data_IF_034754009761
#
_entry.id   IF_034754009761
#
_cell.length_a   1.000
_cell.length_b   1.000
_cell.length_c   1.000
_cell.angle_alpha   90.00
_cell.angle_beta   90.00
_cell.angle_gamma   90.00
#
_symmetry.space_group_name_H-M   'P 1'
#
loop_
_entity.id
_entity.type
_entity.pdbx_description
1 polymer ?
#
# COMPACT_ATOMS: atom_id res chain seq x y z
N UNK A 1 24.50 23.18 9.23
CA UNK A 1 22.98 22.64 9.07
C UNK A 1 22.97 21.17 8.95
N UNK A 2 21.81 20.63 9.95
CA UNK A 2 21.14 19.16 9.40
C UNK A 2 20.39 19.88 8.61
N UNK A 3 20.84 18.61 6.91
CA UNK A 3 19.43 18.50 6.04
C UNK A 3 18.68 17.81 7.01
N UNK A 4 17.45 17.75 7.24
CA UNK A 4 16.28 17.66 7.47
C UNK A 4 15.21 16.73 6.32
N UNK A 5 16.00 16.06 5.86
CA UNK A 5 15.26 15.48 4.78
C UNK A 5 13.75 15.35 5.32
N UNK A 6 12.85 15.54 4.69
CA UNK A 6 11.36 15.37 4.59
C UNK A 6 10.87 14.68 4.22
N UNK A 7 10.75 13.23 4.80
CA UNK A 7 10.47 12.14 4.53
C UNK A 7 9.33 12.22 4.01
N UNK A 8 8.56 12.44 2.79
CA UNK A 8 7.67 12.68 1.98
C UNK A 8 6.51 11.08 1.69
N UNK A 9 5.72 10.65 2.28
CA UNK A 9 5.12 9.48 2.76
C UNK A 9 3.88 10.00 1.84
N UNK A 10 3.32 8.83 0.47
CA UNK A 10 2.41 8.57 0.28
C UNK A 10 1.59 7.73 0.82
N UNK A 11 -0.18 7.48 1.13
CA UNK A 11 -0.14 6.26 1.10
C UNK A 11 -1.78 5.81 0.46
N UNK A 12 -1.70 4.90 -0.24
CA UNK A 12 -2.60 4.38 -0.91
C UNK A 12 -3.41 3.57 0.05
N UNK A 13 -4.81 4.05 0.53
CA UNK A 13 -5.94 3.12 1.03
C UNK A 13 -6.67 2.04 0.03
N UNK A 14 -6.99 0.55 0.64
CA UNK A 14 -7.33 0.11 -0.42
C UNK A 14 -7.90 -1.21 0.40
N UNK A 15 -8.63 -2.33 -0.68
CA UNK A 15 -9.24 -3.51 0.33
C UNK A 15 -7.65 -4.75 -0.66
N UNK A 16 -7.29 -4.78 -1.50
CA UNK A 16 -5.92 -4.95 -2.40
C UNK A 16 -6.22 -6.64 -2.41
N UNK A 17 -7.88 -6.86 -2.76
CA UNK A 17 -8.27 -8.24 -2.66
C UNK A 17 -8.35 -8.62 -4.00
N UNK A 18 -7.30 -9.44 -4.99
CA UNK A 18 -6.06 -9.03 -4.38
C UNK A 18 -5.28 -7.71 -4.80
N UNK A 19 -4.13 -8.04 -4.46
CA UNK A 19 -3.31 -6.70 -4.80
C UNK A 19 -2.34 -7.09 -6.43
N UNK A 20 -2.08 -5.77 -6.96
CA UNK A 20 -1.93 -6.36 -8.39
C UNK A 20 -1.02 -5.37 -9.01
N UNK A 21 -0.50 -5.54 -10.58
CA UNK A 21 0.41 -4.80 -11.10
C UNK A 21 0.09 -3.15 -11.12
N UNK A 22 -1.40 -2.93 -11.14
CA UNK A 22 -1.96 -1.33 -11.58
C UNK A 22 -1.86 -0.86 -9.81
N UNK A 23 -1.95 -1.38 -9.32
CA UNK A 23 -1.48 -0.88 -7.48
C UNK A 23 0.18 -0.33 -7.28
N UNK A 24 1.05 -1.64 -8.10
CA UNK A 24 2.74 -0.86 -8.24
C UNK A 24 2.63 0.45 -9.05
N UNK A 25 2.03 0.76 -10.33
CA UNK A 25 1.83 1.43 -11.47
C UNK A 25 1.37 2.83 -10.89
N UNK A 26 0.40 2.97 -10.24
CA UNK A 26 -0.12 4.02 -9.36
C UNK A 26 0.71 4.29 -8.08
N UNK A 27 1.41 3.46 -7.45
CA UNK A 27 2.48 3.89 -6.19
C UNK A 27 4.04 4.31 -7.20
N UNK A 28 3.79 3.93 -8.26
CA UNK A 28 5.33 4.34 -9.09
C UNK A 28 5.13 5.87 -9.14
N UNK A 29 4.22 5.92 -9.96
CA UNK A 29 3.76 7.57 -10.78
C UNK A 29 3.29 8.45 -9.60
N UNK A 30 2.87 7.92 -8.25
CA UNK A 30 2.78 9.05 -7.21
C UNK A 30 4.02 9.38 -6.71
N UNK A 31 5.30 8.15 -6.58
CA UNK A 31 6.44 8.14 -6.35
C UNK A 31 7.18 9.31 -6.66
N UNK A 32 7.19 9.60 -8.19
CA UNK A 32 8.07 10.11 -9.15
C UNK A 32 7.53 11.91 -8.94
N UNK A 33 6.01 11.48 -9.31
CA UNK A 33 5.20 13.39 -9.51
C UNK A 33 5.39 14.22 -7.98
N UNK A 34 5.45 13.44 -6.82
CA UNK A 34 5.32 13.93 -6.01
C UNK A 34 6.37 13.50 -4.85
N UNK A 35 7.95 12.89 -5.81
CA UNK A 35 8.86 12.90 -5.05
C UNK A 35 9.36 12.18 -4.03
N UNK A 36 8.38 11.09 -3.26
CA UNK A 36 8.13 10.26 -1.89
C UNK A 36 9.58 9.43 -1.59
N UNK A 37 9.58 9.27 -0.59
CA UNK A 37 10.30 8.54 -0.38
C UNK A 37 9.72 7.43 0.01
N UNK A 38 8.82 6.93 0.31
CA UNK A 38 8.15 5.85 0.39
C UNK A 38 6.24 5.90 0.32
N UNK A 39 5.38 4.90 -0.22
CA UNK A 39 4.69 4.87 -0.56
C UNK A 39 4.27 3.23 0.42
N UNK A 40 3.09 4.04 1.57
CA UNK A 40 2.51 2.96 2.63
C UNK A 40 0.91 2.32 1.65
N UNK A 41 0.86 1.32 1.46
CA UNK A 41 -0.48 0.55 1.24
C UNK A 41 -1.03 0.05 2.17
N UNK A 42 -2.41 1.26 3.05
CA UNK A 42 -2.88 1.08 3.78
C UNK A 42 -3.83 -0.25 3.74
N UNK A 43 -3.68 -1.46 3.57
CA UNK A 43 -4.78 -1.99 3.72
C UNK A 43 -6.22 -2.36 4.54
N UNK A 44 -7.34 -2.39 3.88
CA UNK A 44 -8.78 -2.47 5.15
C UNK A 44 -9.01 -3.87 4.89
N UNK A 45 -9.86 -3.46 5.71
CA UNK A 45 -10.24 -4.89 6.80
C UNK A 45 -11.55 -5.11 5.53
N UNK A 46 -12.47 -4.41 5.47
CA UNK A 46 -13.73 -4.72 4.41
C UNK A 46 -13.92 -2.80 3.99
N UNK A 47 -14.50 -3.58 2.28
CA UNK A 47 -15.05 -2.43 1.52
C UNK A 47 -16.45 -2.14 2.17
N UNK A 48 -16.81 -0.79 2.26
CA UNK A 48 -18.09 -1.03 2.80
C UNK A 48 -19.24 -1.30 1.78
N UNK A 49 -19.17 -1.02 1.05
CA UNK A 49 -20.61 -2.03 -0.49
C UNK A 49 -19.85 -2.70 -0.83
N UNK A 50 -19.36 -3.73 -0.27
CA UNK A 50 -19.35 -5.09 -0.59
C UNK A 50 -19.44 -5.51 0.68
N UNK A 51 -20.08 -6.64 0.71
CA UNK A 51 -20.89 -7.92 1.52
C UNK A 51 -19.40 -8.80 1.41
N UNK A 52 -18.93 -9.33 0.93
CA UNK A 52 -18.17 -10.23 0.95
C UNK A 52 -16.40 -9.94 0.22
N UNK A 53 -15.37 -10.55 0.99
CA UNK A 53 -14.01 -10.26 0.53
C UNK A 53 -13.61 -11.64 -0.20
N UNK A 54 -13.21 -11.54 -1.27
CA UNK A 54 -12.22 -13.36 -1.71
C UNK A 54 -11.27 -13.39 -1.19
N UNK A 55 -10.29 -13.09 -0.42
CA UNK A 55 -9.47 -13.40 -0.20
C UNK A 55 -9.06 -13.24 1.59
N UNK A 56 -9.21 -13.87 3.07
CA UNK A 56 -9.15 -13.44 4.04
C UNK A 56 -8.07 -12.66 3.91
N UNK A 57 -7.94 -11.36 5.33
CA UNK A 57 -7.02 -10.62 5.28
C UNK A 57 -5.55 -10.90 5.56
N UNK A 58 -5.30 -11.87 6.06
CA UNK A 58 -3.84 -12.76 6.23
C UNK A 58 -3.49 -12.88 4.27
N UNK A 59 -4.64 -13.44 3.61
CA UNK A 59 -3.91 -13.62 2.80
C UNK A 59 -3.33 -12.20 2.06
N UNK A 60 -4.56 -11.35 1.96
CA UNK A 60 -4.65 -10.31 0.94
C UNK A 60 -2.63 -9.48 1.72
N UNK A 61 -2.60 -9.31 2.98
CA UNK A 61 -1.29 -8.79 3.53
C UNK A 61 -0.33 -9.68 2.79
N UNK A 62 -0.07 -10.98 2.96
CA UNK A 62 1.10 -12.20 2.77
C UNK A 62 0.80 -12.06 0.79
N UNK A 63 -0.29 -11.85 0.03
CA UNK A 63 -0.21 -11.47 -1.72
C UNK A 63 0.77 -10.00 -1.86
N UNK A 64 -0.01 -9.23 -0.71
CA UNK A 64 0.77 -7.44 -1.51
C UNK A 64 2.41 -7.70 -0.59
N UNK A 65 2.98 -8.51 -0.05
CA UNK A 65 4.31 -8.82 0.59
C UNK A 65 4.80 -9.21 -0.19
N UNK A 66 4.57 -10.21 -0.90
CA UNK A 66 5.18 -11.18 -2.02
C UNK A 66 5.08 -10.04 -3.45
N UNK A 67 4.04 -9.52 -3.58
CA UNK A 67 3.80 -8.87 -5.11
C UNK A 67 4.91 -7.53 -4.77
N UNK A 68 5.18 -7.03 -3.68
CA UNK A 68 5.84 -6.06 -3.48
C UNK A 68 7.66 -6.50 -2.74
N UNK A 69 8.31 -7.61 -3.09
CA UNK A 69 9.21 -8.15 -3.15
C UNK A 69 10.33 -7.56 -3.23
N UNK A 70 10.00 -7.12 -4.95
CA UNK A 70 10.90 -6.22 -5.44
C UNK A 70 11.00 -4.55 -5.55
N UNK A 71 9.91 -3.89 -4.76
CA UNK A 71 9.41 -2.73 -4.46
C UNK A 71 9.90 -2.17 -3.53
N UNK A 72 11.15 -2.26 -2.98
CA UNK A 72 11.19 -1.78 -1.00
C UNK A 72 10.81 -0.32 -1.07
N UNK A 73 10.31 0.61 -1.65
CA UNK A 73 9.39 1.98 -1.61
C UNK A 73 8.33 1.41 -0.92
N UNK A 74 7.78 0.51 -1.23
CA UNK A 74 6.20 0.02 -1.08
C UNK A 74 6.43 -0.45 0.48
N UNK A 75 5.43 0.05 1.44
CA UNK A 75 5.45 -0.89 2.52
C UNK A 75 4.10 -0.77 3.17
N UNK A 76 3.98 -2.47 3.52
CA UNK A 76 2.56 -2.76 3.42
C UNK A 76 2.09 -2.47 5.41
N UNK A 77 0.84 -1.97 5.25
CA UNK A 77 0.58 -1.39 6.51
C UNK A 77 -0.76 -1.90 6.72
N UNK A 78 -1.13 -2.40 7.72
CA UNK A 78 -2.35 -2.90 8.13
C UNK A 78 -2.89 -1.53 9.21
N UNK A 79 -4.27 -0.71 8.76
CA UNK A 79 -4.82 0.41 9.69
C UNK A 79 -6.26 -0.44 10.06
N UNK A 80 -6.20 -0.83 10.93
CA UNK A 80 -7.72 -0.76 11.75
C UNK A 80 -7.41 -1.50 12.89
N UNK A 81 -7.66 -0.60 13.83
CA UNK A 81 -7.60 -1.14 15.11
C UNK A 81 -9.23 -1.55 15.47
N UNK A 82 -9.29 -2.32 16.65
CA UNK A 82 -10.49 -2.54 17.51
C UNK A 82 -11.30 -1.50 17.84
#
# INVERSE_FOLDING_TARGET
>A
MKNLKKNKIGILGGTFDPAHKEHIKISLEAKKKFDLNKVIWAITKKNPFKEKNNMSLKQRIKFAKKLNKKNNFIKIYFIEKK
#
